data_IF_338371492001
#
_entry.id   IF_338371492001
#
_cell.length_a   1.000
_cell.length_b   1.000
_cell.length_c   1.000
_cell.angle_alpha   90.00
_cell.angle_beta   90.00
_cell.angle_gamma   90.00
#
_symmetry.space_group_name_H-M   'P 1'
#
loop_
_entity.id
_entity.type
_entity.pdbx_description
1 polymer ?
#
# COMPACT_ATOMS: atom_id res chain seq x y z
N UNK A 1 -1.05 3.23 -0.77
CA UNK A 1 -0.85 2.48 0.12
C UNK A 1 -2.15 2.49 1.59
N UNK A 2 -2.17 1.45 2.43
CA UNK A 2 -3.26 1.46 2.56
C UNK A 2 -2.93 1.17 4.77
N UNK A 3 -3.34 1.78 5.38
CA UNK A 3 -3.24 1.39 6.95
C UNK A 3 -4.33 0.41 7.56
N UNK A 4 -3.99 -0.91 7.66
CA UNK A 4 -4.87 -2.44 7.92
C UNK A 4 -5.84 -1.68 8.86
N UNK A 5 -5.82 -0.80 9.73
CA UNK A 5 -6.58 -0.45 11.12
C UNK A 5 -7.96 0.39 10.50
N UNK A 6 -7.80 1.18 8.80
CA UNK A 6 -8.48 1.66 8.02
C UNK A 6 -9.93 0.80 7.43
N UNK A 7 -9.72 0.01 7.54
CA UNK A 7 -9.98 -1.36 6.53
C UNK A 7 -11.47 -1.48 7.49
N UNK A 8 -11.67 -1.68 8.85
CA UNK A 8 -13.04 -1.62 9.81
C UNK A 8 -13.48 -0.36 9.39
N UNK A 9 -13.60 0.90 9.70
CA UNK A 9 -14.19 1.88 9.61
C UNK A 9 -14.68 1.99 7.78
N UNK A 10 -14.05 1.60 7.04
CA UNK A 10 -14.27 1.27 5.33
C UNK A 10 -15.41 0.10 5.55
N UNK A 11 -15.23 -0.52 5.83
CA UNK A 11 -16.44 -2.04 6.09
C UNK A 11 -17.27 -1.62 6.55
N UNK A 12 -17.31 -1.12 7.92
CA UNK A 12 -18.40 -0.59 8.80
C UNK A 12 -19.38 0.67 7.37
N UNK A 13 -18.54 1.14 7.21
CA UNK A 13 -19.30 2.14 6.29
C UNK A 13 -20.18 1.32 4.91
N UNK A 14 -19.42 0.27 4.69
CA UNK A 14 -20.33 -0.46 3.55
C UNK A 14 -21.57 -1.23 4.46
N UNK A 15 -21.93 -1.90 5.53
CA UNK A 15 -22.61 -2.11 6.28
C UNK A 15 -23.44 -1.36 6.79
N UNK A 16 -23.47 -0.05 7.02
CA UNK A 16 -24.79 0.76 7.36
C UNK A 16 -25.47 0.93 6.33
N UNK A 17 -25.13 0.93 4.82
CA UNK A 17 -26.13 1.24 3.57
C UNK A 17 -25.44 0.18 1.94
N UNK A 18 -26.14 -1.36 2.67
CA UNK A 18 -25.36 -2.36 1.75
C UNK A 18 -25.75 -2.53 0.40
N UNK A 19 -26.91 -1.76 -0.17
CA UNK A 19 -28.09 -1.38 -0.99
C UNK A 19 -27.27 -0.80 -1.89
N UNK A 20 -26.52 0.08 -1.42
CA UNK A 20 -25.71 1.13 -1.59
C UNK A 20 -24.51 0.57 -3.22
N UNK A 21 -23.68 -0.33 -2.23
CA UNK A 21 -22.77 -1.22 -1.72
C UNK A 21 -22.41 -2.20 -2.80
N UNK A 22 -23.29 -3.34 -2.92
CA UNK A 22 -23.75 -4.20 -3.45
C UNK A 22 -23.20 -4.19 -4.94
N UNK A 23 -21.90 -5.09 -5.35
CA UNK A 23 -21.37 -5.32 -6.80
C UNK A 23 -20.75 -4.10 -6.91
N UNK A 24 -20.41 -3.41 -5.80
CA UNK A 24 -18.97 -2.41 -6.19
C UNK A 24 -17.76 -3.09 -5.51
N UNK A 25 -17.06 -2.38 -6.74
CA UNK A 25 -15.39 -2.71 -6.28
C UNK A 25 -15.27 -1.21 -5.16
N UNK A 26 -14.40 -1.50 -4.14
CA UNK A 26 -14.53 -0.22 -3.10
C UNK A 26 -12.83 -0.56 -3.15
N UNK A 27 -11.92 0.23 -3.31
CA UNK A 27 -10.30 0.53 -3.15
C UNK A 27 -10.01 1.22 -1.78
N UNK A 28 -9.48 0.60 -0.88
CA UNK A 28 -9.05 0.99 0.22
C UNK A 28 -7.41 1.67 0.18
N UNK A 29 -7.10 2.58 -0.09
CA UNK A 29 -6.30 3.43 -0.16
C UNK A 29 -6.20 4.40 0.73
N UNK A 30 -5.18 5.29 1.31
CA UNK A 30 -4.85 6.42 1.94
C UNK A 30 -3.75 7.31 1.28
N UNK A 31 -2.95 6.98 0.16
CA UNK A 31 -2.07 7.74 -0.60
C UNK A 31 -1.64 6.72 -1.42
N UNK A 32 -1.49 6.94 -2.49
CA UNK A 32 -0.66 6.67 -3.78
C UNK A 32 0.60 7.28 -3.60
N UNK A 33 1.56 6.69 -3.78
CA UNK A 33 3.10 7.53 -3.61
C UNK A 33 4.12 6.66 -4.50
N UNK A 34 5.05 7.39 -4.81
CA UNK A 34 6.40 6.80 -5.59
C UNK A 34 7.25 6.65 -4.64
N UNK A 35 7.79 4.94 -4.74
CA UNK A 35 8.32 4.20 -4.09
C UNK A 35 9.77 4.66 -3.73
N UNK A 36 10.35 5.67 -4.83
CA UNK A 36 11.44 6.61 -4.66
C UNK A 36 11.14 7.76 -3.40
N UNK A 37 9.89 8.06 -2.97
CA UNK A 37 9.67 9.16 -2.18
C UNK A 37 9.41 8.77 -0.47
N UNK A 38 8.78 7.79 -0.90
CA UNK A 38 9.07 6.56 0.48
C UNK A 38 10.01 7.09 1.66
N UNK A 39 11.46 7.48 1.12
CA UNK A 39 12.61 7.39 2.29
C UNK A 39 12.42 9.31 2.53
N UNK A 40 12.12 9.88 1.82
CA UNK A 40 11.50 11.19 2.18
C UNK A 40 10.44 11.41 3.30
N UNK A 41 9.66 10.35 3.30
CA UNK A 41 8.49 10.83 3.89
C UNK A 41 9.19 10.47 5.55
N UNK A 42 9.06 8.94 5.53
CA UNK A 42 9.98 8.42 6.72
C UNK A 42 11.41 8.95 7.39
N UNK A 43 12.31 9.91 6.64
CA UNK A 43 12.88 10.89 7.24
C UNK A 43 12.33 11.68 7.89
N UNK A 44 11.49 12.27 7.30
CA UNK A 44 10.61 14.00 7.85
C UNK A 44 10.26 13.12 9.17
N UNK A 45 9.75 11.89 9.12
CA UNK A 45 9.10 11.64 10.34
C UNK A 45 9.76 11.31 11.66
N UNK A 46 10.64 10.25 11.19
CA UNK A 46 11.45 9.85 12.12
C UNK A 46 12.55 9.94 12.17
N UNK A 47 13.20 10.98 11.64
CA UNK A 47 14.75 11.88 11.68
C UNK A 47 15.92 11.03 11.22
N UNK A 48 15.75 9.06 10.87
CA UNK A 48 16.30 8.18 10.26
C UNK A 48 16.29 8.65 8.93
N UNK A 49 17.92 9.11 8.78
CA UNK A 49 18.53 8.82 7.38
C UNK A 49 18.22 7.76 6.31
N UNK A 50 17.18 7.89 5.53
CA UNK A 50 16.75 6.56 4.40
C UNK A 50 16.82 7.10 3.32
N UNK A 51 17.38 6.10 1.79
CA UNK A 51 17.57 6.04 0.64
C UNK A 51 16.68 4.64 -0.32
N UNK A 52 16.37 4.88 -1.19
CA UNK A 52 15.99 3.93 -1.77
C UNK A 52 16.65 3.96 -2.79
N UNK A 53 16.98 1.89 -3.27
CA UNK A 53 17.33 1.17 -4.56
C UNK A 53 16.71 0.73 -4.83
N UNK A 54 16.24 0.88 -6.43
CA UNK A 54 15.99 0.00 -7.26
C UNK A 54 16.71 -0.89 -7.39
N UNK A 55 16.13 -2.58 -7.57
CA UNK A 55 16.81 -3.72 -7.63
C UNK A 55 16.33 -4.42 -8.79
N UNK A 56 17.55 -4.94 -9.34
CA UNK A 56 17.03 -6.22 -10.69
C UNK A 56 16.40 -7.52 -9.71
N UNK A 57 15.58 -8.10 -10.94
CA UNK A 57 15.11 -9.38 -10.60
C UNK A 57 15.66 -10.25 -9.70
N UNK A 58 17.06 -10.13 -10.28
CA UNK A 58 18.12 -11.33 -9.65
C UNK A 58 18.32 -10.91 -8.44
N UNK A 59 19.12 -9.86 -7.99
CA UNK A 59 19.25 -9.10 -6.58
C UNK A 59 18.01 -9.12 -5.72
N UNK A 60 16.83 -9.08 -6.24
CA UNK A 60 15.50 -9.20 -5.29
C UNK A 60 15.14 -10.10 -5.24
N UNK A 61 15.49 -11.34 -5.61
CA UNK A 61 15.26 -12.84 -5.59
C UNK A 61 16.36 -13.18 -4.47
N UNK A 62 17.63 -13.01 -4.44
CA UNK A 62 18.72 -13.14 -3.83
C UNK A 62 18.17 -12.24 -2.22
N UNK A 63 17.54 -11.76 -2.29
CA UNK A 63 17.30 -10.94 -0.47
C UNK A 63 15.80 -11.82 -0.26
N UNK A 64 14.90 -12.21 -1.05
CA UNK A 64 13.71 -13.65 -0.79
C UNK A 64 14.02 -14.62 -0.74
N UNK A 65 15.32 -15.07 -0.91
CA UNK A 65 15.99 -16.64 -1.06
C UNK A 65 15.39 -17.46 -0.13
N UNK A 66 15.07 -16.82 1.24
CA UNK A 66 14.62 -17.27 2.19
C UNK A 66 13.16 -17.99 2.19
N UNK A 67 12.34 -17.11 1.35
CA UNK A 67 11.24 -17.97 0.72
C UNK A 67 10.78 -19.15 -0.17
N UNK A 68 10.07 -19.88 -0.20
CA UNK A 68 9.67 -21.04 -1.50
C UNK A 68 9.65 -20.34 -2.30
N UNK A 69 10.18 -20.90 -3.83
CA UNK A 69 9.78 -20.25 -4.59
C UNK A 69 8.72 -19.84 -5.85
N UNK A 70 8.05 -20.55 -5.32
CA UNK A 70 6.27 -20.32 -5.52
C UNK A 70 6.16 -19.03 -4.75
N UNK A 71 6.14 -18.52 -3.80
CA UNK A 71 6.31 -17.90 -3.08
C UNK A 71 7.14 -16.06 -3.63
N UNK A 72 8.44 -16.39 -4.19
CA UNK A 72 9.44 -15.52 -4.55
C UNK A 72 8.77 -14.93 -5.92
N UNK A 73 8.30 -16.40 -6.91
CA UNK A 73 7.35 -15.51 -7.73
C UNK A 73 6.05 -14.76 -8.05
N UNK A 74 5.91 -15.18 -7.14
CA UNK A 74 4.46 -14.24 -6.56
C UNK A 74 4.83 -12.84 -6.43
N UNK A 75 5.44 -12.68 -5.31
CA UNK A 75 6.02 -11.42 -5.00
C UNK A 75 6.65 -10.32 -6.32
N UNK A 76 7.41 -11.31 -6.99
CA UNK A 76 8.18 -10.29 -8.32
C UNK A 76 6.89 -10.25 -9.06
N UNK A 77 6.29 -11.13 -9.59
CA UNK A 77 4.84 -10.78 -9.96
C UNK A 77 3.91 -9.75 -9.75
N UNK A 78 3.68 -8.99 -8.36
CA UNK A 78 3.24 -8.44 -7.72
C UNK A 78 3.74 -6.79 -8.19
N UNK A 79 5.08 -6.82 -7.52
CA UNK A 79 5.99 -5.82 -7.95
C UNK A 79 6.03 -5.67 -9.73
N UNK A 80 6.00 -6.14 -10.58
CA UNK A 80 5.87 -6.33 -12.06
C UNK A 80 4.75 -5.58 -12.75
N UNK A 81 3.53 -6.37 -11.94
CA UNK A 81 2.27 -5.87 -11.92
C UNK A 81 1.53 -4.31 -11.65
N UNK A 82 2.13 -3.71 -10.10
CA UNK A 82 2.39 -2.49 -9.73
C UNK A 82 2.97 -1.88 -10.50
N UNK A 83 3.96 -1.76 -11.73
CA UNK A 83 5.24 -1.26 -12.51
C UNK A 83 3.86 -0.79 -13.85
N UNK A 84 3.32 -2.22 -14.57
CA UNK A 84 2.69 -1.96 -15.67
C UNK A 84 1.55 -1.24 -15.78
N UNK A 85 0.74 -1.76 -14.33
CA UNK A 85 -1.15 -1.63 -13.93
C UNK A 85 -0.96 -0.92 -12.96
N UNK A 86 -0.50 -0.42 -12.13
CA UNK A 86 -0.66 0.40 -10.63
C UNK A 86 -1.07 -0.49 -9.48
N UNK A 87 -1.27 -0.32 -8.41
CA UNK A 87 -2.09 -0.84 -7.00
C UNK A 87 -3.16 -1.85 -7.60
N UNK A 88 -4.49 -0.89 -8.20
CA UNK A 88 -5.59 -1.62 -7.99
C UNK A 88 -6.13 -1.73 -9.87
N UNK A 89 -5.05 -1.91 -10.97
CA UNK A 89 -5.26 -1.58 -11.99
C UNK A 89 -5.00 0.06 -12.63
N UNK A 90 -4.92 0.16 -14.10
CA UNK A 90 -5.53 1.22 -14.60
C UNK A 90 -6.94 1.81 -14.53
N UNK A 91 -7.80 1.04 -14.28
CA UNK A 91 -8.95 1.37 -14.46
C UNK A 91 -10.39 2.01 -13.29
N UNK A 92 -9.23 1.30 -12.25
CA UNK A 92 -10.10 1.34 -10.93
C UNK A 92 -9.48 2.39 -10.43
N UNK A 93 -10.71 3.19 -9.61
CA UNK A 93 -10.80 4.47 -8.69
C UNK A 93 -10.13 3.94 -7.32
N UNK A 94 -8.73 3.96 -7.22
CA UNK A 94 -8.13 4.03 -6.26
C UNK A 94 -8.75 5.08 -4.85
N UNK A 95 -9.46 6.20 -5.06
CA UNK A 95 -9.87 7.20 -4.05
C UNK A 95 -11.02 6.94 -3.71
N UNK A 96 -11.57 5.71 -4.43
CA UNK A 96 -13.08 5.42 -3.68
C UNK A 96 -13.21 5.21 -2.00
N UNK A 97 -12.18 4.31 -1.37
CA UNK A 97 -12.12 4.26 -0.34
C UNK A 97 -12.47 5.49 0.58
N UNK A 98 -11.21 6.50 0.31
CA UNK A 98 -11.33 7.78 0.72
C UNK A 98 -12.70 8.86 0.76
N UNK A 99 -13.91 7.86 -0.08
CA UNK A 99 -15.07 9.26 -0.16
C UNK A 99 -16.07 8.00 1.18
N UNK A 100 -15.54 7.36 1.63
CA UNK A 100 -16.48 6.86 2.62
C UNK A 100 -15.94 6.85 4.01
N UNK A 101 -14.69 7.01 4.22
CA UNK A 101 -13.75 7.28 5.66
C UNK A 101 -12.72 7.71 5.19
N UNK A 102 -12.08 9.00 6.11
CA UNK A 102 -10.42 9.23 6.44
C UNK A 102 -9.67 7.99 6.33
N UNK A 103 -8.60 7.88 5.44
CA UNK A 103 -7.53 6.85 5.38
C UNK A 103 -6.79 7.24 5.68
N UNK A 104 -5.45 6.79 6.43
CA UNK A 104 -3.99 7.40 6.44
C UNK A 104 -3.30 7.24 5.71
N UNK A 105 -2.50 8.01 5.39
CA UNK A 105 -1.54 8.06 4.42
C UNK A 105 -0.73 7.50 5.20
N UNK A 106 1.18 7.05 4.54
CA UNK A 106 2.23 6.61 4.77
C UNK A 106 2.54 7.72 6.55
N UNK A 107 2.72 9.08 5.94
CA UNK A 107 3.00 9.74 6.83
C UNK A 107 2.23 9.96 8.20
N UNK A 108 0.82 10.08 8.00
CA UNK A 108 -0.30 9.73 8.88
C UNK A 108 0.06 8.34 9.67
N UNK A 109 0.28 6.93 9.20
CA UNK A 109 0.30 6.02 9.71
C UNK A 109 1.32 6.34 10.68
N UNK A 110 2.98 6.29 10.18
CA UNK A 110 4.37 6.69 10.60
C UNK A 110 4.23 7.33 12.08
N UNK A 111 3.05 8.47 12.07
CA UNK A 111 3.38 9.60 13.31
C UNK A 111 2.56 8.87 14.42
N UNK A 112 1.25 8.22 14.22
CA UNK A 112 0.26 7.26 14.85
C UNK A 112 0.60 6.18 15.64
N UNK A 113 1.80 5.43 14.81
CA UNK A 113 2.20 4.05 15.53
C UNK A 113 3.60 4.43 16.09
N UNK A 114 3.86 5.70 16.07
CA UNK A 114 5.34 5.90 17.05
C UNK A 114 6.76 5.00 16.31
N UNK A 115 6.27 4.82 15.22
CA UNK A 115 7.33 3.73 14.84
C UNK A 115 8.78 3.59 15.04
N UNK A 116 9.29 2.51 15.60
CA UNK A 116 11.06 2.55 16.10
C UNK A 116 11.88 2.00 15.04
N UNK A 117 11.65 1.04 14.01
CA UNK A 117 12.67 -0.18 13.50
C UNK A 117 11.83 -1.66 14.04
#
# INVERSE_FOLDING_TARGET
>A
MVDIEDTGPVVSKILEDPEKYVGKDICICGEAIRFGDIPKVFTKVTGVPATAKTLTEEEFRSRIQFLPKIAQDEIISMFKWFEEYGYYGKDKDWTSGQKLTALNTFEQWLKKTGWKG
#
